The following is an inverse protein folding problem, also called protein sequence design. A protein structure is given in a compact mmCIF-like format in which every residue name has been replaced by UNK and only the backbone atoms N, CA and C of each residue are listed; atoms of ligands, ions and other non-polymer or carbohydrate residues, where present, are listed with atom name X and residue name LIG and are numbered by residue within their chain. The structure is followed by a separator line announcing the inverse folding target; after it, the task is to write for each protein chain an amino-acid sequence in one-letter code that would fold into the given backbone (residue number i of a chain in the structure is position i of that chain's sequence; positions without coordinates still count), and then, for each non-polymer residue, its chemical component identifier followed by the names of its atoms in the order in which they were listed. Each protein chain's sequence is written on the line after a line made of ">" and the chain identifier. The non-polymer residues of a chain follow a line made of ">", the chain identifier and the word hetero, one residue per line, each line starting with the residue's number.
data_IF_210221359578
#
_entry.id   IF_210221359578
#
_cell.length_a   1.000
_cell.length_b   1.000
_cell.length_c   1.000
_cell.angle_alpha   90.00
_cell.angle_beta   90.00
_cell.angle_gamma   90.00
#
_symmetry.space_group_name_H-M   'P 1'
#
loop_
_entity.id
_entity.type
_entity.pdbx_description
1 polymer ?
#
# COMPACT_ATOMS: atom_id res chain seq x y z
N UNK A 1 -28.71 -27.88 24.70
CA UNK A 1 -28.31 -28.55 23.71
C UNK A 1 -27.70 -27.78 22.91
N UNK A 2 -26.67 -27.91 22.91
CA UNK A 2 -25.21 -27.80 21.89
C UNK A 2 -25.64 -28.77 20.69
N UNK A 3 -25.24 -27.86 19.57
CA UNK A 3 -25.44 -27.99 17.78
C UNK A 3 -24.41 -28.35 17.59
N UNK A 4 -24.35 -29.50 17.21
CA UNK A 4 -22.36 -30.09 16.91
C UNK A 4 -22.01 -29.24 15.71
N UNK A 5 -23.20 -29.10 14.71
CA UNK A 5 -23.04 -28.78 13.48
C UNK A 5 -22.59 -27.32 12.53
N UNK A 6 -22.37 -25.99 13.86
CA UNK A 6 -22.11 -24.96 13.30
C UNK A 6 -20.62 -25.08 13.29
N UNK A 7 -20.21 -24.92 11.65
CA UNK A 7 -19.02 -24.89 11.27
C UNK A 7 -17.80 -23.29 12.30
N UNK A 8 -16.76 -23.92 12.30
CA UNK A 8 -16.08 -22.41 13.42
C UNK A 8 -16.72 -21.31 12.51
N UNK A 9 -17.24 -20.18 12.39
CA UNK A 9 -17.12 -18.99 11.71
C UNK A 9 -15.85 -18.35 11.37
N UNK A 10 -15.18 -18.98 10.33
CA UNK A 10 -14.04 -18.45 9.95
C UNK A 10 -13.56 -17.28 10.64
N UNK A 11 -12.83 -17.39 11.46
CA UNK A 11 -12.38 -15.75 11.90
C UNK A 11 -11.25 -15.93 10.76
N UNK A 12 -11.55 -14.89 9.80
CA UNK A 12 -10.70 -14.25 8.81
C UNK A 12 -9.32 -13.86 9.56
N UNK A 13 -8.30 -15.20 10.02
CA UNK A 13 -7.49 -14.73 10.27
C UNK A 13 -6.76 -13.33 9.85
N UNK A 14 -6.80 -12.60 10.15
CA UNK A 14 -6.35 -11.26 9.51
C UNK A 14 -4.97 -11.49 9.20
N UNK A 15 -4.68 -11.88 7.98
CA UNK A 15 -3.30 -12.37 7.44
C UNK A 15 -2.56 -11.17 7.22
N UNK A 16 -1.27 -10.98 7.74
CA UNK A 16 -0.50 -9.95 7.68
C UNK A 16 0.63 -10.82 7.19
N UNK A 17 1.23 -9.96 6.26
CA UNK A 17 2.74 -10.09 4.91
C UNK A 17 3.37 -9.46 5.00
N UNK A 18 4.66 -9.59 5.33
CA UNK A 18 5.46 -8.94 4.80
C UNK A 18 5.89 -8.99 3.46
N UNK A 19 6.51 -7.69 2.88
CA UNK A 19 6.83 -7.75 1.40
C UNK A 19 7.94 -7.52 1.21
N UNK A 20 9.23 -7.64 1.16
CA UNK A 20 10.19 -7.02 0.97
C UNK A 20 10.06 -6.81 -0.19
N UNK A 21 10.76 -4.98 -0.32
CA UNK A 21 11.22 -3.98 -1.39
C UNK A 21 12.62 -3.96 -1.59
N UNK A 22 12.90 -3.20 -2.56
CA UNK A 22 14.66 -2.36 -2.70
C UNK A 22 15.02 -2.17 -1.51
N UNK A 23 16.39 -1.75 -1.89
CA UNK A 23 17.18 -1.16 -0.57
C UNK A 23 17.05 -1.86 0.59
N UNK A 24 16.36 -2.78 0.66
CA UNK A 24 16.31 -3.59 2.37
C UNK A 24 15.24 -2.93 3.33
N UNK A 25 14.02 -2.48 2.12
CA UNK A 25 12.88 -1.79 2.68
C UNK A 25 11.93 -3.00 3.09
N UNK A 26 10.74 -2.52 4.01
CA UNK A 26 10.01 -3.58 3.71
C UNK A 26 8.65 -2.94 3.92
N UNK A 27 7.18 -3.76 3.68
CA UNK A 27 5.94 -3.21 3.91
C UNK A 27 5.18 -4.24 4.75
N UNK A 28 4.80 -4.14 5.76
CA UNK A 28 3.51 -4.95 6.27
C UNK A 28 2.30 -4.81 5.36
N UNK A 29 1.66 -5.84 5.31
CA UNK A 29 0.19 -5.76 4.67
C UNK A 29 -0.81 -6.26 4.96
N UNK A 30 -1.55 -6.15 5.89
CA UNK A 30 -2.80 -7.12 6.31
C UNK A 30 -3.97 -7.27 5.10
N UNK A 31 -4.57 -8.18 4.92
CA UNK A 31 -5.67 -8.48 3.88
C UNK A 31 -6.88 -8.34 4.54
N UNK A 32 -7.92 -7.41 4.50
CA UNK A 32 -8.60 -7.22 4.90
C UNK A 32 -9.87 -7.72 4.55
N UNK A 33 -10.04 -7.96 3.35
CA UNK A 33 -10.65 -8.81 2.40
C UNK A 33 -10.48 -9.53 1.38
N UNK A 34 -10.82 -10.74 0.95
CA UNK A 34 -10.36 -10.99 -0.69
C UNK A 34 -10.07 -10.03 -1.50
N UNK A 35 -8.75 -9.96 -1.56
CA UNK A 35 -7.86 -9.21 -2.52
C UNK A 35 -7.80 -7.39 -2.47
N UNK A 36 -8.35 -7.15 -1.09
CA UNK A 36 -8.04 -6.05 -0.72
C UNK A 36 -6.80 -5.86 0.31
N UNK A 37 -5.83 -4.99 0.01
CA UNK A 37 -4.35 -5.31 1.02
C UNK A 37 -4.32 -3.98 2.26
N UNK A 38 -4.72 -3.53 3.19
CA UNK A 38 -4.15 -2.05 4.26
C UNK A 38 -2.50 -2.51 4.08
N UNK A 39 -1.81 -1.65 4.29
CA UNK A 39 -0.48 -1.16 4.73
C UNK A 39 -0.71 -1.09 6.23
N UNK A 40 -0.06 -1.95 6.70
CA UNK A 40 0.09 -1.26 8.79
C UNK A 40 0.70 -0.65 9.30
N UNK A 41 2.28 -1.88 8.31
CA UNK A 41 3.65 -1.18 8.68
C UNK A 41 4.68 -1.23 7.81
N UNK A 42 5.44 -0.12 8.06
CA UNK A 42 6.66 -0.60 6.87
C UNK A 42 8.13 -0.16 7.60
N UNK A 43 9.17 -0.02 7.09
CA UNK A 43 10.50 0.09 7.03
C UNK A 43 11.15 1.56 6.67
N UNK A 44 10.19 2.04 5.48
CA UNK A 44 10.58 3.24 5.03
C UNK A 44 10.24 4.11 6.12
N UNK A 45 8.91 4.69 6.14
CA UNK A 45 8.98 5.57 7.51
C UNK A 45 10.06 5.25 8.84
N UNK A 46 10.45 4.45 9.16
CA UNK A 46 10.97 4.16 10.31
C UNK A 46 12.30 4.41 10.21
N UNK A 47 13.39 4.11 9.09
CA UNK A 47 14.63 4.31 8.58
C UNK A 47 14.66 5.93 8.48
N UNK A 48 13.85 6.79 8.13
CA UNK A 48 14.07 8.13 7.85
C UNK A 48 13.59 8.58 9.76
N UNK A 49 14.60 8.59 10.61
CA UNK A 49 15.07 8.98 11.69
C UNK A 49 15.20 10.41 11.92
N UNK A 50 14.34 11.31 10.67
CA UNK A 50 13.85 12.49 11.26
C UNK A 50 12.88 12.61 12.10
N UNK A 51 12.64 12.88 13.09
CA UNK A 51 11.47 13.45 13.93
C UNK A 51 10.39 13.81 12.97
N UNK A 52 9.81 13.62 11.63
CA UNK A 52 8.93 14.31 11.73
C UNK A 52 7.51 13.96 12.50
N UNK A 53 7.23 14.89 13.22
CA UNK A 53 6.18 15.29 14.53
C UNK A 53 4.80 14.73 14.34
N UNK A 54 4.54 14.33 12.94
CA UNK A 54 3.01 13.82 12.77
C UNK A 54 3.17 12.37 12.37
N UNK A 55 1.77 11.93 11.66
CA UNK A 55 1.77 10.76 10.70
C UNK A 55 2.36 10.44 8.99
N UNK A 56 3.52 9.79 9.41
CA UNK A 56 4.28 9.05 8.28
C UNK A 56 3.54 8.43 7.34
N UNK A 57 3.15 8.78 6.15
CA UNK A 57 2.11 8.10 5.06
C UNK A 57 3.08 7.33 3.73
N UNK A 58 3.21 6.72 2.94
CA UNK A 58 3.54 6.36 2.14
C UNK A 58 3.20 7.04 1.22
N UNK A 59 4.23 7.42 0.46
CA UNK A 59 4.08 8.52 -1.18
C UNK A 59 4.64 7.96 -2.06
N UNK A 60 4.07 7.95 -3.33
CA UNK A 60 4.36 7.47 -4.54
C UNK A 60 5.51 8.26 -5.17
N UNK A 61 6.51 8.17 -5.02
CA UNK A 61 7.23 9.11 -5.45
C UNK A 61 7.95 9.09 -7.19
N UNK A 62 8.20 7.69 -7.40
CA UNK A 62 8.86 7.70 -8.50
C UNK A 62 7.81 6.36 -9.33
N UNK A 63 7.52 6.17 -10.63
CA UNK A 63 6.94 5.30 -11.19
C UNK A 63 7.68 5.05 -12.42
N UNK A 64 7.22 3.96 -13.14
CA UNK A 64 7.55 3.43 -14.54
C UNK A 64 6.44 3.79 -15.53
N UNK A 65 6.77 3.82 -16.51
CA UNK A 65 5.75 4.08 -17.66
C UNK A 65 4.97 3.06 -18.05
N UNK A 66 4.35 1.64 -17.56
CA UNK A 66 3.92 0.62 -17.59
C UNK A 66 2.85 1.39 -16.13
N UNK A 67 2.77 1.98 -15.12
CA UNK A 67 1.66 2.11 -14.31
C UNK A 67 0.89 4.00 -14.55
N UNK A 68 0.15 3.73 -14.58
CA UNK A 68 -0.96 4.48 -15.25
C UNK A 68 -1.86 5.05 -13.46
N UNK A 69 -1.69 6.79 -13.55
CA UNK A 69 -2.39 7.79 -13.10
C UNK A 69 -3.84 7.77 -13.52
N UNK A 70 -4.77 7.56 -12.53
CA UNK A 70 -6.25 7.48 -12.77
C UNK A 70 -7.00 8.75 -12.62
N UNK A 71 -6.23 9.62 -11.60
CA UNK A 71 -6.82 10.90 -11.18
C UNK A 71 -6.51 11.74 -12.39
N UNK A 72 -5.57 11.77 -12.93
CA UNK A 72 -4.95 13.30 -13.85
C UNK A 72 -6.10 14.03 -14.82
N UNK A 73 -6.54 14.78 -14.37
CA UNK A 73 -7.28 16.26 -14.78
C UNK A 73 -6.57 17.47 -14.81
N UNK A 74 -5.26 17.64 -13.99
CA UNK A 74 -4.77 18.62 -13.85
C UNK A 74 -3.38 18.44 -13.83
N UNK A 75 -3.09 19.17 -15.09
CA UNK A 75 -1.20 19.17 -15.30
C UNK A 75 -0.92 20.34 -14.36
N UNK A 76 -0.09 19.91 -13.47
CA UNK A 76 0.81 20.78 -12.70
C UNK A 76 2.02 20.46 -11.34
N UNK A 77 2.64 18.76 -12.49
CA UNK A 77 3.56 18.26 -11.09
C UNK A 77 4.41 18.94 -10.56
N UNK A 78 4.32 19.46 -9.28
CA UNK A 78 5.21 19.10 -7.88
C UNK A 78 5.34 17.87 -7.37
N UNK A 79 5.86 17.02 -8.28
CA UNK A 79 7.12 16.07 -7.45
C UNK A 79 6.13 15.25 -6.50
N UNK A 80 5.13 15.43 -5.36
CA UNK A 80 4.39 14.85 -3.92
C UNK A 80 3.28 15.42 -4.04
N UNK A 81 2.15 15.47 -5.02
CA UNK A 81 0.67 15.20 -4.70
C UNK A 81 0.62 14.15 -4.92
N UNK A 82 0.18 13.38 -4.71
CA UNK A 82 -0.65 12.44 -4.38
C UNK A 82 -1.66 11.83 -5.25
N UNK A 83 -1.16 11.02 -6.28
CA UNK A 83 -2.21 10.21 -7.29
C UNK A 83 -2.99 9.22 -6.49
N UNK A 84 -3.97 9.82 -6.10
CA UNK A 84 -4.52 8.83 -5.04
C UNK A 84 -5.37 7.37 -5.26
N UNK A 85 -5.42 7.77 -6.94
CA UNK A 85 -5.49 6.13 -7.66
C UNK A 85 -4.71 5.62 -8.72
N UNK A 86 -3.22 5.51 -8.52
CA UNK A 86 -2.59 4.93 -9.18
C UNK A 86 -3.18 2.99 -9.38
N UNK A 87 -2.99 2.91 -11.24
CA UNK A 87 -3.10 1.27 -11.58
C UNK A 87 -1.96 0.85 -12.05
N UNK A 88 -1.58 -0.11 -12.13
CA UNK A 88 -0.48 -1.17 -13.00
C UNK A 88 -1.42 -2.67 -12.80
N UNK A 89 -1.33 -2.86 -14.45
CA UNK A 89 -2.82 -4.06 -14.94
C UNK A 89 -3.77 -4.28 -13.95
N UNK A 90 -3.93 -4.91 -13.31
CA UNK A 90 -5.13 -5.21 -11.75
C UNK A 90 -4.87 -5.13 -11.10
N UNK A 91 -3.95 -4.37 -9.95
CA UNK A 91 -3.54 -3.99 -9.14
C UNK A 91 -4.23 -2.08 -9.11
N UNK A 92 -4.76 -2.01 -8.37
CA UNK A 92 -4.76 -0.01 -8.09
C UNK A 92 -4.78 -0.16 -6.47
N UNK A 93 -3.62 1.28 -6.36
CA UNK A 93 -3.93 1.96 -4.87
C UNK A 93 -4.48 3.01 -4.95
N UNK A 94 -5.20 2.63 -3.72
CA UNK A 94 -5.66 3.81 -2.99
C UNK A 94 -5.88 4.48 -2.12
N UNK A 95 -5.11 5.83 -2.16
CA UNK A 95 -5.05 7.03 -1.40
C UNK A 95 -4.16 6.40 -0.46
N UNK A 96 -3.77 6.45 0.68
CA UNK A 96 -2.35 6.68 1.42
C UNK A 96 -2.00 5.15 2.20
N UNK A 97 -2.87 4.32 2.00
CA UNK A 97 -2.49 2.90 2.90
C UNK A 97 -3.44 1.49 2.26
N UNK A 98 -4.45 1.63 1.32
CA UNK A 98 -5.10 0.62 0.79
C UNK A 98 -4.55 0.06 -0.87
N UNK A 99 -5.05 -0.95 -1.09
CA UNK A 99 -4.58 -1.32 -2.68
C UNK A 99 -5.55 -2.88 -2.47
N UNK A 100 -5.66 -3.06 -3.83
CA UNK A 100 -6.61 -3.61 -4.55
C UNK A 100 -5.63 -4.53 -5.66
N UNK A 101 -5.57 -6.08 -5.12
CA UNK A 101 -5.08 -6.94 -6.08
C UNK A 101 -5.64 -8.02 -5.99
N UNK A 102 -5.54 -8.73 -7.40
CA UNK A 102 -6.17 -10.13 -7.09
C UNK A 102 -5.67 -10.96 -6.07
N UNK A 103 -3.96 -10.97 -6.07
CA UNK A 103 -3.43 -11.74 -4.91
C UNK A 103 -2.32 -11.32 -4.58
N UNK A 104 -1.93 -11.48 -3.26
CA UNK A 104 -0.60 -10.91 -2.75
C UNK A 104 1.22 -11.03 -3.87
N UNK A 105 0.53 -11.82 -4.50
CA UNK A 105 2.17 -11.67 -5.95
C UNK A 105 1.71 -11.12 -6.86
N UNK A 106 0.52 -10.78 -6.86
CA UNK A 106 0.40 -9.34 -8.18
C UNK A 106 0.30 -8.01 -7.24
N UNK A 107 0.21 -8.15 -6.21
CA UNK A 107 1.10 -7.01 -5.11
C UNK A 107 2.03 -6.83 -4.96
N UNK A 108 2.88 -7.65 -4.85
CA UNK A 108 4.16 -8.04 -4.87
C UNK A 108 4.97 -7.22 -6.14
N UNK A 109 4.36 -7.76 -7.49
CA UNK A 109 5.20 -7.07 -8.82
C UNK A 109 4.94 -5.83 -8.82
N UNK A 110 3.64 -5.59 -8.77
CA UNK A 110 3.05 -3.72 -9.17
C UNK A 110 3.68 -3.02 -7.82
N UNK A 111 4.35 -3.11 -6.95
CA UNK A 111 5.24 -2.94 -6.19
C UNK A 111 7.13 -2.63 -6.38
N UNK A 112 7.27 -3.05 -7.81
CA UNK A 112 8.29 -3.05 -8.06
C UNK A 112 8.65 -2.09 -8.75
N UNK A 113 6.83 -1.86 -10.05
CA UNK A 113 6.90 -0.41 -10.65
C UNK A 113 6.99 0.79 -9.96
N UNK A 114 6.76 0.72 -8.79
CA UNK A 114 6.51 1.96 -8.02
C UNK A 114 7.73 2.14 -7.07
N UNK A 115 8.68 3.59 -6.50
CA UNK A 115 9.28 3.74 -5.98
C UNK A 115 8.31 4.72 -4.54
N UNK A 116 8.56 4.23 -3.37
CA UNK A 116 7.88 4.35 -2.36
C UNK A 116 8.56 4.95 -1.42
N UNK A 117 8.16 6.67 -0.99
CA UNK A 117 9.11 7.49 -0.50
C UNK A 117 8.08 7.89 0.92
N UNK A 118 8.74 7.84 2.43
CA UNK A 118 8.16 8.36 3.09
C UNK A 118 7.88 9.82 2.79
N UNK A 119 5.76 10.10 3.74
CA UNK A 119 5.72 11.64 3.15
C UNK A 119 5.29 12.04 4.36
N UNK A 120 5.32 13.02 5.00
CA UNK A 120 4.62 13.82 5.84
C UNK A 120 3.66 15.24 5.34
N UNK A 121 2.29 14.93 5.78
CA UNK A 121 1.61 15.88 4.97
C UNK A 121 1.68 17.11 5.50
N UNK A 122 2.40 17.59 6.77
CA UNK A 122 3.18 18.39 7.32
C UNK A 122 3.87 19.33 6.40
N UNK A 123 4.31 18.84 5.91
CA UNK A 123 5.92 19.38 4.88
C UNK A 123 5.63 19.66 3.59
N UNK A 124 4.22 20.38 3.38
CA UNK A 124 3.44 20.82 2.29
C UNK A 124 3.06 22.04 2.27
#
# INVERSE_FOLDING_TARGET
>A
MFNPNRPPSEQLENKMFTIELKDNESIVVKEMEPGVFKIVDNSITKKDEHQMAGETFIGFGEWDDEVEDLDSRSSDARYFDMSEHLRWEDVEFIGDDEIKAPSLDRLKQALQHIKILPYNPEDM
#
